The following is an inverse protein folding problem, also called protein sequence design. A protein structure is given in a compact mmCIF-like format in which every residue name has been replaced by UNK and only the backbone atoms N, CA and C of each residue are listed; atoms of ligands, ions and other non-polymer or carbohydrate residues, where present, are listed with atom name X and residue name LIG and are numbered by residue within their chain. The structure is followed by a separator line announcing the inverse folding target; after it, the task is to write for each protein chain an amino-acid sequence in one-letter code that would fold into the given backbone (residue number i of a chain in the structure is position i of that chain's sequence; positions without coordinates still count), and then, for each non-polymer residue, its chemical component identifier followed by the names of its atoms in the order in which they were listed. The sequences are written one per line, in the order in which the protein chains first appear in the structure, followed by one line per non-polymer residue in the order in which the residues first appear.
data_IF_863787340458
#
_entry.id   IF_863787340458
#
_cell.length_a   1.000
_cell.length_b   1.000
_cell.length_c   1.000
_cell.angle_alpha   90.00
_cell.angle_beta   90.00
_cell.angle_gamma   90.00
#
_symmetry.space_group_name_H-M   'P 1'
#
loop_
_entity.id
_entity.type
_entity.pdbx_description
1 polymer ?
#
# COMPACT_ATOMS: atom_id res chain seq x y z
N UNK A 1 -26.23 -23.72 8.24
CA UNK A 1 -25.00 -22.92 8.26
C UNK A 1 -24.78 -21.52 9.11
N UNK A 2 -25.21 -21.15 9.94
CA UNK A 2 -24.63 -20.52 11.11
C UNK A 2 -24.04 -20.73 12.06
N UNK A 3 -23.79 -22.59 12.31
CA UNK A 3 -22.91 -22.66 13.53
C UNK A 3 -21.64 -23.20 13.54
N UNK A 4 -21.09 -23.08 11.67
CA UNK A 4 -19.56 -23.49 11.26
C UNK A 4 -18.80 -22.22 11.48
N UNK A 5 -19.57 -21.34 10.91
CA UNK A 5 -19.03 -20.21 11.54
C UNK A 5 -18.22 -19.43 12.58
N UNK A 6 -19.02 -19.41 13.88
CA UNK A 6 -18.17 -19.84 14.88
C UNK A 6 -17.22 -20.30 15.80
N UNK A 7 -16.90 -21.75 15.14
CA UNK A 7 -16.14 -22.52 15.17
C UNK A 7 -15.02 -21.89 14.48
N UNK A 8 -15.02 -21.36 13.21
CA UNK A 8 -13.92 -21.13 12.43
C UNK A 8 -13.29 -19.75 13.30
N UNK A 9 -14.06 -18.73 14.15
CA UNK A 9 -13.69 -17.66 14.88
C UNK A 9 -12.96 -18.22 16.20
N UNK A 10 -13.20 -19.28 17.17
CA UNK A 10 -12.59 -19.98 18.18
C UNK A 10 -11.35 -20.49 18.01
N UNK A 11 -10.91 -21.47 16.84
CA UNK A 11 -9.67 -21.82 16.38
C UNK A 11 -8.85 -21.23 16.29
N UNK A 12 -9.19 -19.79 16.07
CA UNK A 12 -8.10 -18.51 15.60
C UNK A 12 -7.67 -18.19 16.65
N UNK A 13 -8.26 -17.88 18.07
CA UNK A 13 -8.14 -17.64 18.94
C UNK A 13 -7.34 -17.86 20.00
N UNK A 14 -7.14 -19.10 19.32
CA UNK A 14 -6.61 -20.51 20.65
C UNK A 14 -5.10 -20.68 20.04
N UNK A 15 -4.17 -19.84 18.55
CA UNK A 15 -3.04 -19.71 18.76
C UNK A 15 -2.35 -18.75 19.42
N UNK A 16 -2.72 -17.84 20.03
CA UNK A 16 -2.16 -16.65 20.65
C UNK A 16 -1.57 -17.33 22.13
N UNK A 17 -1.37 -18.22 22.62
CA UNK A 17 -1.14 -18.49 23.64
C UNK A 17 0.07 -19.00 24.18
N UNK A 18 0.94 -19.44 22.96
CA UNK A 18 2.76 -19.71 23.84
C UNK A 18 3.15 -18.87 23.05
N UNK A 19 4.41 -18.19 23.81
CA UNK A 19 5.34 -17.72 23.75
C UNK A 19 5.87 -16.31 24.44
N UNK A 20 6.15 -16.53 25.67
CA UNK A 20 7.10 -16.17 25.94
C UNK A 20 8.18 -16.57 25.91
N UNK A 21 8.99 -15.52 24.98
CA UNK A 21 10.35 -16.05 24.80
C UNK A 21 10.76 -14.45 25.72
N UNK A 22 11.86 -15.53 26.33
CA UNK A 22 12.43 -14.46 27.17
C UNK A 22 14.03 -14.62 27.31
N UNK A 23 14.57 -13.70 26.29
CA UNK A 23 15.91 -13.84 25.76
C UNK A 23 16.37 -12.01 25.14
N UNK A 24 16.87 -11.72 26.03
CA UNK A 24 18.24 -10.27 26.16
C UNK A 24 18.56 -9.55 24.80
N UNK A 25 18.09 -10.86 23.59
CA UNK A 25 18.80 -10.43 22.56
C UNK A 25 17.86 -9.47 21.65
N UNK A 26 18.04 -7.88 21.83
CA UNK A 26 17.54 -7.03 20.84
C UNK A 26 16.85 -7.62 19.47
N UNK A 27 16.02 -7.84 19.65
CA UNK A 27 15.13 -8.34 18.43
C UNK A 27 14.80 -7.16 17.54
N UNK A 28 15.59 -6.60 16.77
CA UNK A 28 15.26 -4.86 16.70
C UNK A 28 15.69 -5.45 14.84
N UNK A 29 15.23 -6.15 14.20
CA UNK A 29 15.04 -6.29 12.82
C UNK A 29 13.75 -6.31 11.93
N UNK A 30 12.72 -5.23 12.72
CA UNK A 30 11.49 -4.38 12.06
C UNK A 30 12.48 -3.92 11.39
N UNK A 31 12.14 -3.86 9.99
CA UNK A 31 12.28 -2.70 8.53
C UNK A 31 11.58 -1.84 9.03
N UNK A 32 12.23 -1.08 9.23
CA UNK A 32 11.47 1.17 9.47
C UNK A 32 11.48 1.26 8.11
N UNK A 33 10.10 2.08 7.83
CA UNK A 33 10.33 2.68 6.67
C UNK A 33 11.14 3.92 6.60
N UNK A 34 11.35 4.65 6.35
CA UNK A 34 12.42 5.70 5.59
C UNK A 34 12.08 7.06 6.66
N UNK A 35 10.76 6.98 6.97
CA UNK A 35 10.23 8.32 7.86
C UNK A 35 10.42 7.56 9.58
N UNK A 36 10.54 6.58 9.61
CA UNK A 36 10.76 5.71 10.83
C UNK A 36 12.17 6.35 11.35
N UNK A 37 13.02 5.36 10.38
CA UNK A 37 14.25 5.68 10.78
C UNK A 37 14.78 7.35 10.74
N UNK A 38 14.37 8.15 10.18
CA UNK A 38 14.76 9.85 10.93
C UNK A 38 13.93 9.94 12.13
N UNK A 39 13.17 9.85 12.60
CA UNK A 39 12.21 9.63 13.99
C UNK A 39 13.18 8.78 14.82
N UNK A 40 13.52 7.59 14.48
CA UNK A 40 14.19 7.17 15.61
C UNK A 40 15.86 7.23 15.65
N UNK A 41 16.12 7.72 14.41
CA UNK A 41 17.73 8.07 14.97
C UNK A 41 18.19 8.90 15.38
N UNK A 42 19.80 8.88 15.65
CA UNK A 42 20.76 9.39 16.58
C UNK A 42 20.88 10.62 15.74
N UNK A 43 20.57 11.24 14.28
CA UNK A 43 20.79 12.23 13.59
C UNK A 43 20.57 13.82 14.18
N UNK A 44 21.70 14.28 14.32
CA UNK A 44 21.40 15.50 14.28
C UNK A 44 19.76 16.44 14.43
N UNK A 45 19.86 17.44 14.77
CA UNK A 45 18.52 18.30 14.35
C UNK A 45 17.81 18.23 12.89
N UNK A 46 18.97 17.74 11.83
CA UNK A 46 18.31 17.77 10.64
C UNK A 46 19.08 16.34 10.00
N UNK A 47 18.14 15.62 9.34
CA UNK A 47 18.41 14.01 8.58
C UNK A 47 17.53 14.51 7.34
N UNK A 48 19.03 14.25 6.55
CA UNK A 48 18.62 13.97 5.18
C UNK A 48 18.85 12.46 4.64
N UNK A 49 17.62 12.01 3.85
CA UNK A 49 17.87 10.63 3.37
C UNK A 49 16.93 10.25 1.83
N UNK A 50 17.09 9.55 1.44
CA UNK A 50 16.73 9.40 -0.26
C UNK A 50 16.47 8.06 -0.75
N UNK A 51 15.87 7.74 -1.81
CA UNK A 51 15.93 6.85 -2.78
C UNK A 51 15.64 6.70 -3.93
N UNK A 52 16.45 6.31 -4.91
CA UNK A 52 16.10 6.25 -6.41
C UNK A 52 15.50 5.25 -7.12
N UNK A 53 14.50 5.64 -8.81
CA UNK A 53 14.24 4.16 -9.61
C UNK A 53 14.44 4.89 -10.80
N UNK A 54 14.91 3.50 -11.66
CA UNK A 54 15.24 4.36 -13.07
C UNK A 54 15.22 2.62 -13.80
N UNK A 55 14.23 2.79 -14.39
CA UNK A 55 13.66 1.49 -14.59
C UNK A 55 13.72 1.40 -16.58
N UNK A 56 13.50 0.48 -16.90
CA UNK A 56 12.97 0.21 -18.52
C UNK A 56 11.98 -1.12 -18.68
N UNK A 57 10.77 -0.66 -18.99
CA UNK A 57 10.20 -1.68 -19.53
C UNK A 57 9.40 -1.83 -20.93
N UNK A 58 9.68 -3.08 -21.27
CA UNK A 58 9.54 -3.92 -23.14
C UNK A 58 8.55 -4.35 -22.75
N UNK A 59 6.96 -4.06 -23.20
CA UNK A 59 6.08 -5.14 -23.18
C UNK A 59 6.12 -5.70 -24.69
N UNK A 60 5.27 -7.04 -24.14
CA UNK A 60 5.22 -7.35 -26.32
C UNK A 60 4.16 -8.56 -25.85
N UNK A 61 4.11 -9.07 -26.66
CA UNK A 61 3.05 -10.62 -26.62
C UNK A 61 1.73 -10.56 -27.89
N UNK A 62 1.40 -9.30 -28.41
CA UNK A 62 0.47 -9.55 -29.66
C UNK A 62 1.42 -9.14 -31.10
N UNK A 63 0.89 -9.56 -31.92
CA UNK A 63 1.42 -9.49 -33.16
C UNK A 63 1.94 -7.83 -33.68
N UNK A 64 1.52 -6.88 -32.80
CA UNK A 64 2.15 -5.75 -32.59
C UNK A 64 2.95 -5.34 -32.22
N UNK A 65 4.20 -4.46 -33.07
CA UNK A 65 5.55 -3.67 -32.68
C UNK A 65 4.79 -3.04 -31.54
N UNK A 66 5.13 -2.96 -30.38
CA UNK A 66 5.44 -2.06 -28.81
C UNK A 66 6.98 -1.47 -28.28
N UNK A 67 6.87 -0.23 -28.73
CA UNK A 67 7.94 0.64 -27.93
C UNK A 67 8.15 0.08 -26.57
N UNK A 68 9.24 0.04 -25.94
CA UNK A 68 10.12 -0.02 -24.86
C UNK A 68 10.09 1.32 -24.15
N UNK A 69 9.91 1.54 -22.97
CA UNK A 69 10.19 2.80 -22.45
C UNK A 69 11.29 2.97 -21.29
N UNK A 70 11.90 3.96 -21.37
CA UNK A 70 12.66 4.14 -20.12
C UNK A 70 12.37 5.50 -19.54
N UNK A 71 12.41 4.88 -18.11
CA UNK A 71 12.14 6.10 -17.59
C UNK A 71 12.84 6.83 -15.88
N UNK A 72 13.28 7.75 -15.90
CA UNK A 72 13.53 7.63 -14.02
C UNK A 72 12.11 8.32 -13.20
N UNK A 73 11.95 7.01 -13.22
CA UNK A 73 10.67 6.46 -12.46
C UNK A 73 10.13 7.02 -11.15
N UNK A 74 11.40 7.86 -10.57
CA UNK A 74 11.13 8.83 -9.17
C UNK A 74 12.06 8.76 -8.53
N UNK A 75 12.67 10.09 -8.11
CA UNK A 75 13.70 10.80 -7.56
C UNK A 75 13.36 11.23 -6.08
N UNK A 76 13.44 10.56 -5.21
CA UNK A 76 12.67 10.97 -3.36
C UNK A 76 14.05 11.43 -2.87
N UNK A 77 13.09 12.80 -2.17
CA UNK A 77 14.56 12.98 -0.59
C UNK A 77 13.50 13.18 0.28
N UNK A 78 14.03 12.90 1.33
CA UNK A 78 13.32 12.66 2.65
C UNK A 78 14.36 13.79 3.33
N UNK A 79 13.29 14.66 3.74
CA UNK A 79 14.15 15.71 5.17
C UNK A 79 13.38 15.48 6.80
N UNK A 80 13.96 15.45 7.45
CA UNK A 80 13.27 15.37 9.06
C UNK A 80 14.31 16.59 9.74
N UNK A 81 13.58 17.50 10.44
CA UNK A 81 13.51 18.25 11.24
C UNK A 81 12.97 17.74 12.97
N UNK A 82 14.02 18.08 13.94
CA UNK A 82 14.13 17.67 14.97
C UNK A 82 13.71 18.96 15.82
N UNK A 83 12.62 19.87 16.16
CA UNK A 83 12.48 20.71 16.73
C UNK A 83 12.59 20.40 18.42
N UNK A 84 12.25 19.90 18.97
CA UNK A 84 12.47 19.54 20.01
C UNK A 84 13.12 18.00 20.52
N UNK A 85 13.45 17.45 21.59
CA UNK A 85 13.61 15.77 22.15
C UNK A 85 12.50 14.66 21.88
N UNK A 86 11.30 15.58 21.44
CA UNK A 86 9.85 14.78 21.24
C UNK A 86 9.45 15.18 20.47
N UNK A 87 9.61 16.58 19.33
CA UNK A 87 9.04 17.03 18.46
C UNK A 87 9.19 17.15 17.30
N UNK A 88 9.10 16.35 16.45
CA UNK A 88 9.95 15.57 14.78
C UNK A 88 8.59 16.28 13.75
N UNK A 89 9.13 16.89 12.70
CA UNK A 89 8.50 17.02 11.17
C UNK A 89 9.38 16.17 10.15
N UNK A 90 8.93 15.54 9.60
CA UNK A 90 9.24 14.53 8.49
C UNK A 90 8.69 14.90 6.99
N UNK A 91 9.16 15.37 6.15
CA UNK A 91 8.89 15.09 4.87
C UNK A 91 9.15 14.63 4.03
N UNK A 92 8.27 14.26 2.50
CA UNK A 92 9.02 13.29 1.54
C UNK A 92 8.89 13.49 0.70
N UNK A 93 9.83 14.49 -0.34
CA UNK A 93 9.46 14.99 -1.64
C UNK A 93 10.40 14.30 -3.07
N UNK A 94 9.00 13.65 -3.61
CA UNK A 94 9.31 13.18 -4.90
C UNK A 94 9.58 13.73 -6.36
N UNK A 95 10.40 13.54 -7.22
CA UNK A 95 10.61 14.51 -8.19
C UNK A 95 10.13 12.72 -9.03
N UNK A 96 8.89 12.85 -9.89
CA UNK A 96 8.57 11.64 -11.03
C UNK A 96 8.43 11.69 -11.93
N UNK A 97 8.92 11.12 -13.47
CA UNK A 97 9.20 10.92 -14.77
C UNK A 97 10.33 12.44 -14.82
N UNK A 98 11.11 12.60 -13.98
CA UNK A 98 11.79 13.64 -14.37
C UNK A 98 11.14 15.30 -14.21
N UNK A 99 9.97 15.27 -13.75
CA UNK A 99 9.53 16.19 -14.19
C UNK A 99 8.41 16.80 -13.40
N UNK A 100 7.86 15.66 -12.85
CA UNK A 100 6.05 15.58 -11.57
C UNK A 100 7.11 16.03 -10.44
N UNK A 101 6.37 16.93 -9.58
CA UNK A 101 6.92 17.25 -8.31
C UNK A 101 5.69 16.98 -7.71
N UNK A 102 5.64 15.96 -6.18
CA UNK A 102 4.73 15.99 -5.57
C UNK A 102 5.38 16.00 -3.89
N UNK A 103 4.22 16.34 -2.99
CA UNK A 103 4.47 15.87 -1.80
C UNK A 103 3.97 14.54 -1.42
N UNK A 104 5.00 13.10 -0.87
CA UNK A 104 4.30 12.13 -0.85
C UNK A 104 3.87 11.88 0.70
N UNK A 105 4.69 12.78 1.92
CA UNK A 105 4.72 12.54 3.05
C UNK A 105 5.05 14.58 3.47
N UNK A 106 4.11 14.81 4.70
CA UNK A 106 4.39 15.91 5.37
C UNK A 106 3.88 16.29 6.59
N UNK A 107 4.21 15.74 7.78
CA UNK A 107 3.51 15.35 9.14
C UNK A 107 4.62 16.08 10.18
N UNK A 108 4.06 16.54 10.97
CA UNK A 108 4.53 16.93 12.51
C UNK A 108 4.07 15.31 13.53
N UNK A 109 5.04 14.94 14.61
CA UNK A 109 4.86 13.68 15.32
C UNK A 109 5.65 14.40 16.55
N UNK A 110 4.52 14.14 17.67
CA UNK A 110 5.01 14.16 18.68
C UNK A 110 5.32 13.03 19.51
N UNK A 111 5.91 12.64 20.26
CA UNK A 111 6.15 11.41 21.05
C UNK A 111 5.49 12.05 22.48
N UNK A 112 4.32 11.48 23.00
CA UNK A 112 4.15 11.87 24.16
C UNK A 112 4.19 10.73 24.89
N UNK A 113 4.39 9.27 25.04
CA UNK A 113 4.88 8.31 25.88
C UNK A 113 6.06 7.61 25.00
N UNK A 114 6.56 6.40 25.87
CA UNK A 114 7.35 5.67 25.01
C UNK A 114 6.84 4.53 24.12
N UNK A 115 5.63 4.49 24.57
CA UNK A 115 4.70 3.76 23.54
C UNK A 115 3.41 4.57 22.56
N UNK A 116 3.12 5.87 22.85
CA UNK A 116 2.19 6.06 22.37
C UNK A 116 2.38 8.12 21.52
N UNK A 117 2.42 8.05 20.30
CA UNK A 117 2.80 9.43 19.52
C UNK A 117 1.71 10.14 18.74
N UNK A 118 1.65 11.12 18.81
CA UNK A 118 0.56 11.73 18.10
C UNK A 118 0.88 12.20 16.82
N UNK A 119 0.26 12.11 15.59
CA UNK A 119 1.17 12.44 14.04
C UNK A 119 -0.28 13.24 13.60
N UNK A 120 -0.05 14.20 12.57
CA UNK A 120 -0.97 14.96 12.31
C UNK A 120 0.04 15.84 10.94
N UNK A 121 -0.74 15.94 9.92
CA UNK A 121 -0.20 15.84 8.53
C UNK A 121 -0.68 15.64 6.94
N UNK A 122 0.23 15.50 6.11
CA UNK A 122 -0.19 14.35 5.16
C UNK A 122 0.70 13.01 5.41
N UNK A 123 -0.10 11.98 5.30
CA UNK A 123 0.43 10.79 6.10
C UNK A 123 0.11 9.42 5.09
N UNK A 124 1.18 8.22 5.07
CA UNK A 124 0.54 7.19 4.27
C UNK A 124 -0.46 6.42 5.20
N UNK A 125 -1.78 5.86 4.64
CA UNK A 125 -2.58 5.67 4.89
C UNK A 125 -2.30 4.11 5.67
N UNK A 126 -1.89 3.57 6.40
CA UNK A 126 -1.46 2.15 6.83
C UNK A 126 -2.17 0.88 6.20
N UNK A 127 -2.23 0.89 5.15
CA UNK A 127 -2.99 -0.52 4.16
C UNK A 127 -2.00 -1.17 3.76
N UNK A 128 -1.66 -2.30 3.64
CA UNK A 128 -0.64 -2.85 3.15
C UNK A 128 0.41 -3.54 3.05
N UNK A 129 1.60 -3.81 2.29
CA UNK A 129 2.92 -4.03 2.74
C UNK A 129 3.45 -2.81 2.14
N UNK A 130 3.43 -2.61 0.43
CA UNK A 130 3.68 -1.53 -0.47
C UNK A 130 3.57 -0.03 -0.27
N UNK A 131 2.64 -0.17 0.35
CA UNK A 131 1.68 1.79 0.69
C UNK A 131 2.64 2.23 1.69
N UNK A 132 3.31 1.33 3.15
CA UNK A 132 3.81 1.48 4.02
C UNK A 132 5.49 1.64 3.90
N UNK A 133 6.41 0.62 2.88
CA UNK A 133 7.75 0.32 2.34
C UNK A 133 7.43 0.36 0.88
N UNK A 134 7.32 1.97 0.51
CA UNK A 134 6.97 1.57 -0.97
C UNK A 134 8.69 2.20 -1.78
N UNK A 135 9.79 2.27 -0.96
CA UNK A 135 10.88 2.52 -1.56
C UNK A 135 11.30 1.28 -2.52
N UNK A 136 12.34 1.43 -3.72
CA UNK A 136 12.62 0.41 -4.63
C UNK A 136 13.16 -0.54 -4.47
N UNK A 137 14.24 -0.71 -2.85
CA UNK A 137 14.89 -1.90 -2.79
C UNK A 137 14.15 -2.30 -1.69
N UNK A 138 12.76 -2.40 -1.22
CA UNK A 138 12.16 -3.25 -0.40
C UNK A 138 11.35 -4.32 -1.04
N UNK A 139 11.01 -4.11 -2.27
CA UNK A 139 10.51 -5.51 -3.26
C UNK A 139 11.67 -5.54 -4.12
N UNK A 140 10.85 -7.15 -4.87
CA UNK A 140 11.64 -7.51 -5.71
C UNK A 140 11.74 -7.35 -6.84
N UNK A 141 10.76 -7.02 -8.05
CA UNK A 141 10.57 -6.35 -8.94
C UNK A 141 11.12 -5.05 -9.39
N UNK A 142 11.17 -5.18 -10.39
CA UNK A 142 11.16 -3.74 -10.61
C UNK A 142 10.04 -2.63 -10.84
N UNK A 143 8.63 -3.73 -11.01
CA UNK A 143 7.39 -2.92 -10.62
C UNK A 143 6.74 -3.70 -9.53
N UNK A 144 6.03 -2.44 -8.54
CA UNK A 144 5.30 -3.17 -7.79
C UNK A 144 4.23 -4.06 -8.03
N UNK A 145 3.80 -5.10 -6.88
CA UNK A 145 2.90 -5.84 -7.36
C UNK A 145 1.37 -4.96 -7.67
N UNK A 146 1.11 -5.34 -9.07
CA UNK A 146 -0.20 -4.51 -9.59
C UNK A 146 -1.83 -4.23 -8.38
N UNK A 147 -2.19 -5.07 -7.55
CA UNK A 147 -3.08 -5.19 -6.38
C UNK A 147 -2.87 -3.61 -6.05
N UNK A 148 -1.16 -3.56 -5.70
CA UNK A 148 -0.81 -1.94 -4.74
C UNK A 148 -1.38 -1.22 -5.68
N UNK A 149 -1.43 -0.89 -7.12
CA UNK A 149 -1.59 0.15 -8.32
C UNK A 149 -3.54 0.30 -8.01
N UNK A 150 -4.38 -0.62 -7.64
CA UNK A 150 -5.28 -0.44 -7.80
C UNK A 150 -6.56 -1.04 -6.87
N UNK A 151 -6.21 -1.82 -5.84
CA UNK A 151 -7.10 -1.76 -4.68
C UNK A 151 -6.43 -1.08 -3.56
N UNK A 152 -5.22 -0.80 -3.51
CA UNK A 152 -3.96 -0.09 -2.82
C UNK A 152 -3.93 0.75 -3.78
N UNK A 153 -4.27 1.86 -3.88
CA UNK A 153 -3.71 2.69 -4.41
C UNK A 153 -2.09 3.40 -4.12
N UNK A 154 -1.36 2.68 -3.74
CA UNK A 154 0.28 3.11 -3.59
C UNK A 154 0.47 4.43 -4.54
N UNK A 155 1.53 5.50 -3.96
CA UNK A 155 1.48 5.80 -2.82
C UNK A 155 0.28 6.45 -1.98
N UNK A 156 -0.82 5.75 -1.30
CA UNK A 156 -2.24 6.46 -0.46
C UNK A 156 -1.67 7.11 0.51
N UNK A 157 -1.60 8.32 0.23
CA UNK A 157 -1.58 9.30 1.41
C UNK A 157 -2.64 10.39 1.41
N UNK A 158 -2.94 10.80 2.90
CA UNK A 158 -4.46 11.14 2.86
C UNK A 158 -4.32 12.23 4.35
N UNK A 159 -4.31 13.39 3.89
CA UNK A 159 -4.44 14.60 4.99
C UNK A 159 -5.22 14.37 6.34
N UNK A 160 -5.07 14.23 7.28
CA UNK A 160 -5.26 13.47 8.97
C UNK A 160 -4.20 14.06 10.38
N UNK A 161 -4.89 13.15 11.16
CA UNK A 161 -4.06 13.15 12.05
C UNK A 161 -4.77 11.68 13.26
N UNK A 162 -3.59 11.41 13.74
CA UNK A 162 -4.02 10.18 14.65
C UNK A 162 -2.75 9.78 16.06
N UNK A 163 -3.05 8.84 16.27
CA UNK A 163 -2.24 8.17 16.77
C UNK A 163 -1.66 6.76 16.83
N UNK A 164 -0.03 6.75 16.57
CA UNK A 164 0.92 5.69 16.08
C UNK A 164 1.41 5.19 17.49
N UNK A 165 2.23 4.12 18.22
CA UNK A 165 2.84 3.57 19.24
C UNK A 165 3.47 2.76 19.03
N UNK A 166 4.33 1.94 19.33
CA UNK A 166 4.97 0.38 20.05
C UNK A 166 4.65 -0.18 21.80
N UNK A 167 4.48 -1.08 21.30
CA UNK A 167 4.04 -2.06 22.27
C UNK A 167 5.40 -3.36 22.54
N UNK A 168 6.83 -2.59 22.85
CA UNK A 168 7.64 -3.29 22.79
C UNK A 168 7.55 -4.64 23.52
N UNK A 169 7.04 -4.69 24.47
CA UNK A 169 6.93 -6.02 25.30
C UNK A 169 6.15 -6.59 24.87
N UNK A 170 5.20 -6.70 23.99
CA UNK A 170 4.20 -7.54 23.11
C UNK A 170 4.77 -7.32 22.01
N UNK A 171 5.49 -6.95 21.37
CA UNK A 171 6.27 -7.23 19.81
C UNK A 171 5.00 -6.36 18.78
N UNK A 172 4.17 -5.41 18.98
CA UNK A 172 3.20 -4.73 18.64
C UNK A 172 3.55 -3.38 18.35
N UNK A 173 3.25 -2.99 17.15
CA UNK A 173 3.38 -1.51 16.43
C UNK A 173 1.87 -1.58 16.07
N UNK A 174 1.12 -0.37 16.21
CA UNK A 174 -0.46 0.04 16.09
C UNK A 174 -0.27 1.26 15.34
N UNK A 175 -0.92 1.50 14.46
CA UNK A 175 -1.65 2.69 14.05
C UNK A 175 -3.12 3.42 13.59
N UNK A 176 -3.64 4.35 14.35
CA UNK A 176 -4.77 4.87 14.13
C UNK A 176 -5.18 6.09 13.68
N UNK A 177 -5.87 6.21 12.32
CA UNK A 177 -5.75 8.27 11.85
C UNK A 177 -7.19 8.23 11.30
N UNK A 178 -7.75 9.49 11.53
CA UNK A 178 -8.81 9.78 11.17
C UNK A 178 -8.18 11.11 9.62
N UNK A 179 -8.84 10.62 8.61
CA UNK A 179 -8.29 11.32 7.80
C UNK A 179 -9.15 11.65 6.74
N UNK A 180 -9.08 12.32 5.85
CA UNK A 180 -9.87 12.96 4.66
C UNK A 180 -11.02 12.24 3.77
N UNK A 181 -10.20 11.04 3.45
CA UNK A 181 -10.71 9.72 2.57
C UNK A 181 -10.67 10.06 0.93
N UNK A 182 -10.98 9.73 0.27
CA UNK A 182 -11.02 9.10 -1.37
C UNK A 182 -12.13 10.36 -2.05
N UNK A 183 -11.75 10.74 -2.80
CA UNK A 183 -13.16 11.40 -3.41
C UNK A 183 -13.36 10.64 -5.02
N UNK A 184 -14.98 10.58 -4.90
CA UNK A 184 -15.61 9.79 -5.50
C UNK A 184 -16.11 10.42 -6.64
N UNK A 185 -17.10 12.02 -6.38
CA UNK A 185 -17.38 12.98 -7.62
C UNK A 185 -16.52 14.30 -7.60
N UNK A 186 -16.10 14.57 -8.70
CA UNK A 186 -16.09 16.05 -8.87
C UNK A 186 -17.10 16.88 -10.36
N UNK A 187 -17.78 16.96 -10.01
CA UNK A 187 -18.87 17.12 -11.02
C UNK A 187 -18.76 15.99 -12.09
N UNK A 188 -18.12 14.95 -11.72
CA UNK A 188 -18.33 13.24 -12.58
C UNK A 188 -17.62 12.36 -11.54
N UNK A 189 -18.44 11.03 -12.40
CA UNK A 189 -17.41 10.43 -11.31
C UNK A 189 -16.38 9.98 -11.76
N UNK A 190 -15.51 9.27 -10.38
CA UNK A 190 -13.98 9.00 -10.44
C UNK A 190 -13.59 8.18 -10.32
N UNK A 191 -14.11 7.04 -9.63
CA UNK A 191 -14.32 5.71 -9.25
C UNK A 191 -15.16 4.97 -10.10
N UNK A 192 -14.12 3.94 -11.00
CA UNK A 192 -14.60 2.87 -11.99
C UNK A 192 -13.85 1.85 -11.46
N UNK A 193 -14.59 0.58 -12.17
CA UNK A 193 -13.74 -0.78 -12.10
C UNK A 193 -12.53 -0.37 -12.61
N UNK A 194 -12.21 -0.60 -13.65
CA UNK A 194 -10.93 -0.32 -14.44
C UNK A 194 -9.66 0.09 -13.51
N UNK A 195 -10.03 1.25 -12.85
CA UNK A 195 -9.15 1.77 -12.03
C UNK A 195 -9.24 1.58 -10.16
N UNK A 196 -10.25 1.14 -9.98
CA UNK A 196 -10.45 0.78 -8.63
C UNK A 196 -10.42 2.04 -7.75
N UNK A 197 -9.85 2.32 -7.15
CA UNK A 197 -9.46 3.12 -5.83
C UNK A 197 -8.62 4.51 -6.37
N UNK A 198 -8.00 4.07 -7.45
CA UNK A 198 -6.29 4.65 -7.87
C UNK A 198 -6.84 6.46 -8.21
N UNK A 199 -7.54 6.35 -8.78
CA UNK A 199 -8.39 7.92 -9.05
C UNK A 199 -9.10 8.89 -8.13
N UNK A 200 -9.65 7.82 -6.93
CA UNK A 200 -10.13 8.91 -6.00
C UNK A 200 -9.19 9.57 -4.82
N UNK A 201 -8.01 9.56 -4.83
CA UNK A 201 -6.90 10.07 -4.18
C UNK A 201 -6.95 11.25 -4.16
N UNK A 202 -7.18 12.09 -3.50
CA UNK A 202 -6.76 13.45 -3.33
C UNK A 202 -5.44 13.59 -3.01
N UNK A 203 -4.15 13.18 -2.44
CA UNK A 203 -3.21 13.36 -2.48
C UNK A 203 -2.32 14.40 -1.54
N UNK A 204 -3.36 15.23 -1.05
CA UNK A 204 -3.48 16.30 -0.26
C UNK A 204 -3.18 17.84 -1.21
N UNK A 205 -4.29 17.87 -2.35
CA UNK A 205 -4.15 18.69 -3.07
C UNK A 205 -5.65 19.26 -2.71
N UNK A 206 -5.70 20.71 -1.98
CA UNK A 206 -6.54 20.95 -1.38
C UNK A 206 -8.01 20.12 -1.43
N UNK A 207 -7.73 18.88 -0.60
CA UNK A 207 -8.31 17.79 -0.02
C UNK A 207 -9.68 18.21 0.52
N UNK A 208 -10.56 18.06 -0.24
CA UNK A 208 -12.08 18.35 1.01
C UNK A 208 -12.69 17.07 1.99
N UNK A 209 -12.90 17.51 2.98
CA UNK A 209 -13.68 16.32 4.00
C UNK A 209 -15.14 16.91 4.45
N UNK A 210 -15.52 16.29 4.46
CA UNK A 210 -17.27 16.52 4.74
C UNK A 210 -17.41 15.42 6.12
N UNK A 211 -16.76 14.36 5.93
CA UNK A 211 -16.80 13.13 6.92
C UNK A 211 -15.06 12.67 6.89
N UNK A 212 -14.43 12.15 8.00
CA UNK A 212 -13.57 11.86 8.13
C UNK A 212 -13.56 10.23 8.25
N UNK A 213 -12.53 9.90 7.59
CA UNK A 213 -12.51 8.41 7.75
C UNK A 213 -11.59 7.50 8.44
N UNK A 214 -11.85 6.42 8.84
CA UNK A 214 -10.93 5.88 9.76
C UNK A 214 -10.05 4.36 9.12
N UNK A 215 -8.80 5.06 9.54
CA UNK A 215 -7.63 4.17 8.73
C UNK A 215 -6.74 3.47 9.92
N UNK A 216 -6.63 2.14 9.86
CA UNK A 216 -6.50 1.46 11.55
C UNK A 216 -5.09 -0.04 10.84
N UNK A 217 -4.18 0.07 11.68
CA UNK A 217 -2.96 -1.21 11.25
C UNK A 217 -2.36 -1.70 12.80
N UNK A 218 -2.14 -3.09 13.10
CA UNK A 218 -2.05 -3.63 14.37
C UNK A 218 -0.53 -4.26 13.32
N UNK A 219 0.80 -4.30 13.88
CA UNK A 219 1.57 -5.48 13.24
C UNK A 219 2.60 -5.87 14.36
N UNK A 220 2.18 -7.24 14.22
CA UNK A 220 2.71 -8.24 14.88
C UNK A 220 4.67 -8.88 14.54
N UNK A 221 5.41 -8.61 15.68
CA UNK A 221 7.09 -8.39 15.12
C UNK A 221 7.41 -9.52 16.05
N UNK A 222 6.88 -10.03 16.85
CA UNK A 222 7.55 -11.16 18.27
C UNK A 222 7.98 -12.41 17.70
N UNK A 223 8.64 -12.62 16.09
CA UNK A 223 9.31 -13.86 15.83
C UNK A 223 10.11 -13.91 14.83
N UNK A 224 11.21 -13.98 15.28
CA UNK A 224 12.64 -13.24 14.59
C UNK A 224 12.51 -13.56 12.76
N UNK A 225 12.37 -12.30 12.13
CA UNK A 225 12.62 -12.99 10.84
C UNK A 225 10.83 -12.42 10.45
N UNK A 226 10.03 -12.62 11.13
CA UNK A 226 8.38 -12.69 10.69
C UNK A 226 8.02 -10.95 11.45
N UNK A 227 6.91 -10.72 10.61
CA UNK A 227 5.87 -9.66 10.88
C UNK A 227 4.60 -9.83 10.16
N UNK A 228 3.75 -9.72 10.83
CA UNK A 228 2.07 -10.00 10.43
C UNK A 228 1.66 -8.87 10.68
N UNK A 229 0.27 -8.21 9.56
CA UNK A 229 0.01 -7.06 9.76
C UNK A 229 -1.54 -7.27 9.22
N UNK A 230 -2.56 -6.70 10.11
CA UNK A 230 -4.11 -6.97 10.13
C UNK A 230 -4.26 -4.72 9.87
N UNK A 231 -5.20 -4.83 8.82
CA UNK A 231 -5.06 -3.60 8.95
C UNK A 231 -6.64 -3.36 8.32
N UNK A 232 -7.09 -2.28 8.75
CA UNK A 232 -8.82 -1.46 8.35
C UNK A 232 -8.76 -0.21 7.87
N UNK A 233 -9.57 -0.14 6.65
CA UNK A 233 -10.10 1.73 6.64
C UNK A 233 -11.59 1.31 6.48
N UNK A 234 -12.12 2.65 6.93
CA UNK A 234 -13.72 2.43 6.63
C UNK A 234 -14.11 3.77 6.79
N UNK A 235 -15.38 4.19 5.78
CA UNK A 235 -15.55 5.70 6.01
C UNK A 235 -16.10 6.00 5.07
N UNK A 236 -16.83 6.97 4.36
CA UNK A 236 -17.40 7.43 3.25
C UNK A 236 -16.79 8.01 2.15
N UNK A 237 -16.17 8.01 0.68
CA UNK A 237 -15.90 8.82 -0.02
C UNK A 237 -16.56 10.27 0.25
N UNK A 238 -15.62 11.54 -0.26
CA UNK A 238 -15.89 12.79 -0.54
C UNK A 238 -16.42 13.12 -1.94
N UNK A 239 -17.00 14.24 -1.59
CA UNK A 239 -18.16 14.64 -3.06
C UNK A 239 -18.15 16.37 -3.16
N UNK A 240 -17.79 16.69 -4.18
CA UNK A 240 -18.18 18.30 -4.51
C UNK A 240 -19.78 18.18 -4.82
N UNK A 241 -20.16 17.49 -4.78
CA UNK A 241 -22.16 17.49 -5.01
C UNK A 241 -22.63 18.22 -3.86
N UNK A 242 -22.13 18.38 -2.99
CA UNK A 242 -22.81 18.88 -1.35
C UNK A 242 -22.61 20.74 -1.48
N UNK A 243 -21.58 20.64 -2.09
CA UNK A 243 -21.18 22.35 -1.99
C UNK A 243 -22.17 23.00 -2.24
N UNK A 244 -22.58 24.15 -1.66
CA UNK A 244 -23.84 25.25 -1.78
C UNK A 244 -25.10 24.56 -1.71
N UNK A 245 -25.13 23.18 -1.60
CA UNK A 245 -26.93 22.96 -0.64
C UNK A 245 -26.85 23.40 0.58
N UNK A 246 -28.41 23.70 0.47
CA UNK A 246 -28.85 24.38 1.75
C UNK A 246 -29.45 22.98 2.71
N UNK A 247 -28.48 23.41 4.01
CA UNK A 247 -29.15 22.26 5.09
C UNK A 247 -30.52 21.99 5.22
N UNK A 248 -31.27 22.62 4.65
CA UNK A 248 -33.17 22.17 5.07
C UNK A 248 -33.41 21.70 3.27
N UNK A 249 -32.30 21.41 2.32
CA UNK A 249 -32.95 20.33 1.23
C UNK A 249 -33.05 19.53 1.41
N UNK A 250 -33.47 18.52 1.67
CA UNK A 250 -33.55 17.47 1.83
C UNK A 250 -32.91 16.27 0.49
N UNK A 251 -33.84 16.96 -0.73
CA UNK A 251 -33.63 16.37 -2.06
C UNK A 251 -32.60 16.38 -2.64
N UNK A 252 -31.52 17.64 -2.16
CA UNK A 252 -30.28 18.34 -2.87
C UNK A 252 -29.43 17.26 -1.76
N UNK A 253 -29.91 16.85 -0.78
CA UNK A 253 -28.64 16.05 0.52
C UNK A 253 -28.45 14.78 -0.32
N UNK A 254 -30.01 14.18 -0.88
CA UNK A 254 -29.91 12.56 -1.30
C UNK A 254 -29.50 12.94 -2.52
N UNK A 255 -29.45 13.45 -3.56
CA UNK A 255 -28.58 13.43 -4.48
C UNK A 255 -27.15 13.77 -4.74
N UNK A 256 -26.85 14.94 -3.40
CA UNK A 256 -24.97 14.80 -3.11
C UNK A 256 -24.94 13.29 -2.64
N UNK A 257 -25.32 12.25 -2.01
CA UNK A 257 -25.24 11.06 -1.13
C UNK A 257 -25.01 9.86 -2.27
N UNK A 258 -25.75 10.38 -3.29
CA UNK A 258 -26.07 9.69 -4.51
C UNK A 258 -24.64 9.12 -5.26
N UNK A 259 -23.76 9.97 -5.10
CA UNK A 259 -22.01 10.17 -5.65
C UNK A 259 -21.29 10.04 -4.80
N UNK A 260 -21.58 9.36 -3.38
CA UNK A 260 -21.13 8.95 -2.30
C UNK A 260 -20.98 7.57 -2.22
N UNK A 261 -19.23 6.42 -2.19
CA UNK A 261 -19.60 5.36 -1.64
C UNK A 261 -18.83 5.41 -0.44
N UNK A 262 -19.75 4.35 0.20
CA UNK A 262 -19.06 3.52 1.57
C UNK A 262 -18.43 2.61 1.51
N UNK A 263 -16.68 2.84 2.16
CA UNK A 263 -15.85 1.61 2.01
C UNK A 263 -15.96 1.05 3.21
N UNK A 264 -15.41 -0.08 3.29
CA UNK A 264 -15.13 -0.66 4.39
C UNK A 264 -14.55 -1.79 3.74
N UNK A 265 -12.80 -1.84 4.00
CA UNK A 265 -11.57 -2.19 3.83
C UNK A 265 -10.85 -2.99 4.87
N UNK A 266 -10.47 -4.58 4.32
CA UNK A 266 -9.47 -5.06 5.71
C UNK A 266 -8.80 -5.55 5.04
N UNK A 267 -7.69 -5.76 5.43
CA UNK A 267 -6.19 -6.82 4.80
C UNK A 267 -5.48 -7.24 5.72
N UNK A 268 -5.04 -8.01 5.61
CA UNK A 268 -4.08 -8.74 6.24
C UNK A 268 -2.49 -8.82 5.39
N UNK A 269 -1.45 -8.76 6.22
CA UNK A 269 -0.10 -8.98 5.34
C UNK A 269 0.81 -10.10 5.93
N UNK A 270 1.96 -10.34 5.76
CA UNK A 270 2.75 -10.87 6.20
C UNK A 270 4.08 -10.55 5.22
N UNK A 271 5.53 -10.54 6.02
CA UNK A 271 7.09 -10.77 5.39
C UNK A 271 7.55 -11.83 6.61
N UNK A 272 8.17 -12.52 5.81
CA UNK A 272 9.25 -13.43 7.10
C UNK A 272 10.51 -13.40 5.91
N UNK A 273 11.36 -12.94 6.36
CA UNK A 273 13.34 -13.20 6.38
C UNK A 273 14.16 -13.99 7.03
N UNK A 274 14.92 -15.07 6.46
CA UNK A 274 15.44 -16.01 7.63
C UNK A 274 16.44 -16.43 6.30
N UNK A 275 17.86 -16.12 6.50
CA UNK A 275 18.87 -17.17 6.33
C UNK A 275 19.13 -17.19 4.05
N UNK A 276 18.55 -16.05 3.66
CA UNK A 276 18.42 -15.63 2.52
C UNK A 276 17.50 -15.95 1.74
N UNK A 277 15.93 -16.69 2.63
CA UNK A 277 14.80 -16.99 2.12
C UNK A 277 14.25 -15.63 2.51
N UNK A 278 13.18 -15.28 1.41
CA UNK A 278 12.29 -14.41 2.20
C UNK A 278 10.61 -14.75 1.58
N UNK A 279 10.02 -14.59 1.87
CA UNK A 279 8.67 -14.72 1.73
C UNK A 279 7.79 -13.39 1.78
N UNK A 280 6.57 -13.07 1.32
CA UNK A 280 5.64 -11.84 1.53
C UNK A 280 4.40 -11.98 0.95
N UNK A 281 3.57 -11.69 1.56
CA UNK A 281 2.05 -12.03 1.07
C UNK A 281 1.10 -10.57 1.49
N UNK A 282 0.49 -10.88 0.98
CA UNK A 282 -0.93 -9.38 1.20
C UNK A 282 -2.39 -10.05 0.33
N UNK A 283 -3.44 -9.83 1.23
CA UNK A 283 -4.77 -10.29 1.06
C UNK A 283 -5.63 -8.94 1.42
N UNK A 284 -6.44 -8.06 0.41
CA UNK A 284 -7.06 -7.54 0.61
C UNK A 284 -8.48 -7.35 0.46
N UNK A 285 -9.43 -7.17 1.25
CA UNK A 285 -10.91 -7.47 0.80
C UNK A 285 -11.49 -5.57 0.98
N UNK A 286 -12.19 -5.54 -0.08
CA UNK A 286 -13.18 -4.32 0.08
C UNK A 286 -14.79 -4.53 -0.16
N UNK A 287 -15.35 -4.02 0.36
CA UNK A 287 -17.24 -3.43 0.01
C UNK A 287 -17.53 -2.18 -0.03
N UNK A 288 -17.94 -1.99 -0.66
CA UNK A 288 -18.45 -0.99 -1.34
C UNK A 288 -19.82 -0.33 -1.70
N UNK A 289 -20.28 0.31 -0.18
CA UNK A 289 -21.78 0.50 -0.28
C UNK A 289 -22.37 1.31 -1.49
N UNK A 290 -23.52 1.69 -1.35
CA UNK A 290 -24.01 2.61 -2.21
C UNK A 290 -23.88 2.39 -3.77
N UNK A 291 -23.00 1.48 -4.34
CA UNK A 291 -22.79 1.79 -5.60
C UNK A 291 -23.65 1.65 -6.31
N UNK A 292 -25.26 0.96 -6.70
CA UNK A 292 -26.06 1.40 -7.63
C UNK A 292 -26.34 2.37 -7.52
N UNK A 293 -26.57 3.41 -6.26
CA UNK A 293 -27.29 5.18 -6.50
C UNK A 293 -25.53 5.35 -7.12
N UNK A 294 -24.67 5.24 -7.19
CA UNK A 294 -23.66 6.39 -7.52
C UNK A 294 -23.29 5.58 -9.22
N UNK A 295 -23.42 4.52 -9.62
CA UNK A 295 -22.84 4.17 -11.14
C UNK A 295 -24.07 4.56 -11.84
N UNK A 296 -25.84 4.61 -10.97
CA UNK A 296 -26.75 5.56 -12.01
C UNK A 296 -26.64 6.20 -12.54
N UNK A 297 -26.16 7.08 -10.73
CA UNK A 297 -25.66 8.64 -11.25
C UNK A 297 -24.41 9.40 -11.62
N UNK A 298 -23.49 8.55 -12.30
CA UNK A 298 -21.92 8.99 -12.60
C UNK A 298 -21.92 8.48 -13.92
N UNK A 299 -23.02 7.80 -14.35
CA UNK A 299 -22.86 6.61 -15.53
C UNK A 299 -21.52 5.49 -15.66
N UNK A 300 -21.06 4.68 -14.32
CA UNK A 300 -19.51 4.73 -14.17
C UNK A 300 -20.71 3.18 -13.98
N UNK A 301 -18.83 2.19 -14.05
CA UNK A 301 -19.12 0.42 -13.25
C UNK A 301 -18.48 -0.08 -12.15
N UNK A 302 -18.76 1.07 -11.41
CA UNK A 302 -17.90 0.71 -10.08
C UNK A 302 -18.74 -1.12 -9.50
N UNK A 303 -17.00 -1.91 -9.29
CA UNK A 303 -17.83 -3.11 -8.39
C UNK A 303 -18.31 -2.92 -6.99
N UNK A 304 -18.96 -3.47 -6.38
CA UNK A 304 -19.86 -3.73 -5.00
C UNK A 304 -18.90 -4.13 -4.05
N UNK A 305 -17.87 -5.13 -4.61
CA UNK A 305 -17.00 -5.60 -3.64
C UNK A 305 -15.14 -5.92 -4.33
N UNK A 306 -14.15 -5.54 -3.73
CA UNK A 306 -13.20 -5.82 -4.85
C UNK A 306 -12.62 -7.03 -3.84
N UNK A 307 -11.30 -7.67 -4.32
CA UNK A 307 -10.99 -8.84 -3.90
C UNK A 307 -9.32 -8.66 -4.40
N UNK A 308 -7.91 -9.13 -3.77
CA UNK A 308 -6.98 -9.05 -4.02
C UNK A 308 -5.96 -9.97 -3.09
N UNK A 309 -5.48 -10.47 -3.72
CA UNK A 309 -4.11 -11.30 -2.80
C UNK A 309 -2.62 -11.29 -3.90
N UNK A 310 -1.77 -11.28 -3.36
CA UNK A 310 -0.38 -11.88 -3.61
C UNK A 310 0.58 -12.61 -2.75
N UNK A 311 1.18 -13.75 -3.43
CA UNK A 311 2.28 -14.03 -2.87
C UNK A 311 3.75 -14.06 -3.44
N UNK A 312 4.55 -13.85 -2.51
CA UNK A 312 6.06 -13.81 -3.14
C UNK A 312 6.82 -14.53 -2.79
N UNK A 313 7.84 -15.18 -3.18
CA UNK A 313 9.10 -15.66 -2.70
C UNK A 313 10.36 -15.67 -3.33
N UNK A 314 11.36 -15.60 -2.88
CA UNK A 314 12.72 -15.52 -3.16
C UNK A 314 14.02 -15.93 -2.20
N UNK A 315 15.01 -16.44 -2.95
CA UNK A 315 16.29 -16.78 -2.70
C UNK A 315 17.31 -15.73 -3.08
N UNK A 316 18.48 -15.53 -1.74
CA UNK A 316 19.59 -15.24 -1.83
C UNK A 316 20.45 -16.64 -2.71
N UNK A 317 20.76 -17.11 -3.63
CA UNK A 317 21.53 -17.77 -4.14
C UNK A 317 22.92 -17.84 -3.94
N UNK A 318 23.91 -16.44 -3.40
CA UNK A 318 24.71 -16.50 -3.17
C UNK A 318 25.40 -16.70 -1.88
N UNK A 319 24.22 -17.22 -1.12
CA UNK A 319 24.57 -17.58 0.28
C UNK A 319 24.74 -19.34 -0.11
N UNK A 320 24.63 -20.13 -1.19
CA UNK A 320 24.96 -21.22 -1.59
C UNK A 320 26.35 -21.48 -1.78
N UNK A 321 26.89 -20.20 -2.40
CA UNK A 321 28.54 -20.62 -2.36
C UNK A 321 29.15 -20.19 -1.26
N UNK A 322 29.02 -18.74 -0.80
CA UNK A 322 29.69 -18.10 0.48
C UNK A 322 28.41 -17.54 0.95
N UNK A 323 28.63 -17.45 1.96
CA UNK A 323 27.41 -17.15 3.42
C UNK A 323 27.77 -15.57 4.20
N UNK A 324 28.82 -15.47 3.61
CA UNK A 324 29.35 -13.69 4.18
C UNK A 324 29.76 -12.56 3.33
N UNK A 325 28.70 -12.90 2.10
CA UNK A 325 29.10 -11.88 1.07
C UNK A 325 28.32 -10.40 1.36
N UNK A 326 28.59 -9.39 1.05
CA UNK A 326 27.85 -8.01 1.12
C UNK A 326 26.82 -7.82 -0.13
N UNK A 327 27.37 -8.97 -1.43
CA UNK A 327 26.30 -8.82 -2.40
C UNK A 327 25.16 -10.10 -2.06
N UNK A 328 24.00 -9.73 -2.62
CA UNK A 328 23.36 -10.85 -2.69
C UNK A 328 22.67 -10.85 -4.14
N UNK A 329 22.27 -12.01 -4.84
CA UNK A 329 21.66 -12.26 -5.97
C UNK A 329 20.14 -13.61 -5.69
N UNK A 330 19.49 -12.14 -5.52
CA UNK A 330 17.76 -13.28 -4.61
C UNK A 330 17.57 -13.56 -6.09
N UNK A 331 16.90 -14.24 -6.19
CA UNK A 331 15.74 -15.07 -7.04
C UNK A 331 14.61 -15.09 -6.42
N UNK A 332 13.16 -14.55 -7.62
CA UNK A 332 12.20 -14.65 -6.93
C UNK A 332 10.91 -14.77 -7.79
N UNK A 333 9.45 -15.64 -7.16
CA UNK A 333 8.52 -15.88 -8.20
C UNK A 333 7.08 -14.80 -7.05
N UNK A 334 6.61 -14.05 -7.95
CA UNK A 334 5.27 -13.58 -7.38
C UNK A 334 3.88 -13.93 -8.13
N UNK A 335 3.06 -14.48 -7.63
CA UNK A 335 1.26 -14.61 -8.07
C UNK A 335 0.80 -14.03 -7.26
N UNK A 336 -0.25 -13.13 -8.32
CA UNK A 336 -1.07 -11.95 -7.59
C UNK A 336 -2.17 -12.40 -8.46
N UNK A 337 -3.77 -12.38 -7.67
CA UNK A 337 -4.70 -12.28 -8.08
C UNK A 337 -5.38 -11.12 -7.49
N UNK A 338 -6.17 -10.29 -8.65
CA UNK A 338 -6.90 -9.12 -8.16
C UNK A 338 -8.44 -8.78 -9.26
N UNK A 339 -9.44 -8.59 -8.41
CA UNK A 339 -10.49 -8.23 -8.80
C UNK A 339 -11.12 -7.19 -8.65
N UNK A 340 -11.79 -6.06 -9.03
CA UNK A 340 -12.38 -4.78 -8.84
C UNK A 340 -13.66 -5.11 -9.02
N UNK A 341 -13.96 -6.33 -9.59
CA UNK A 341 -15.93 -6.43 -9.85
C UNK A 341 -15.97 -7.85 -9.54
N UNK A 342 -15.15 -8.42 -8.19
CA UNK A 342 -15.24 -9.47 -6.98
C UNK A 342 -17.18 -9.85 -6.80
N UNK A 343 -17.66 -8.43 -6.76
CA UNK A 343 -19.22 -8.74 -6.77
C UNK A 343 -19.58 -7.26 -7.19
N UNK A 344 -20.90 -7.82 -7.94
CA UNK A 344 -21.44 -6.36 -8.71
C UNK A 344 -23.21 -6.41 -8.09
N UNK A 345 -23.82 -5.37 -7.83
CA UNK A 345 -25.02 -5.40 -8.04
C UNK A 345 -26.32 -6.05 -9.03
N UNK A 346 -27.32 -6.22 -9.17
CA UNK A 346 -27.88 -7.43 -9.99
C UNK A 346 -27.79 -7.14 -11.44
N UNK A 347 -27.87 -5.66 -11.48
CA UNK A 347 -28.32 -5.09 -12.98
C UNK A 347 -26.53 -4.52 -13.55
N UNK A 348 -25.56 -4.54 -12.71
CA UNK A 348 -24.07 -4.53 -13.43
C UNK A 348 -23.63 -6.10 -13.59
N UNK A 349 -23.57 -5.98 -14.91
CA UNK A 349 -22.69 -7.56 -15.60
C UNK A 349 -21.18 -7.30 -15.47
N UNK A 350 -21.05 -8.63 -14.49
CA UNK A 350 -19.75 -8.25 -13.97
C UNK A 350 -18.48 -8.15 -15.33
N UNK A 351 -17.63 -7.33 -15.27
CA UNK A 351 -16.66 -7.69 -16.21
C UNK A 351 -15.14 -8.31 -16.23
N UNK A 352 -15.36 -9.45 -16.65
CA UNK A 352 -14.53 -10.63 -16.44
C UNK A 352 -12.99 -10.42 -16.22
N UNK A 353 -12.73 -9.00 -17.71
CA UNK A 353 -11.47 -8.02 -17.77
C UNK A 353 -11.01 -7.85 -16.56
N UNK A 354 -11.84 -7.25 -15.37
CA UNK A 354 -11.15 -7.03 -14.23
C UNK A 354 -10.65 -8.20 -13.16
N UNK A 355 -10.95 -9.23 -13.50
CA UNK A 355 -10.32 -10.47 -12.86
C UNK A 355 -9.14 -10.39 -13.29
N UNK A 356 -7.86 -10.25 -12.66
CA UNK A 356 -6.33 -10.33 -13.42
C UNK A 356 -5.40 -11.24 -12.46
N UNK A 357 -5.17 -12.05 -13.42
CA UNK A 357 -3.76 -13.10 -12.72
C UNK A 357 -2.68 -12.88 -13.50
N UNK A 358 -1.60 -12.30 -12.54
CA UNK A 358 -0.44 -11.91 -12.81
C UNK A 358 1.04 -12.47 -12.54
N UNK A 359 1.59 -13.08 -13.09
CA UNK A 359 3.00 -14.11 -12.65
C UNK A 359 4.21 -12.87 -12.81
N UNK A 360 5.11 -12.31 -11.89
CA UNK A 360 6.16 -12.24 -12.08
C UNK A 360 7.49 -12.69 -11.24
N UNK A 361 8.13 -13.04 -12.41
CA UNK A 361 9.63 -14.07 -12.05
C UNK A 361 11.15 -13.01 -12.23
N UNK A 362 11.74 -13.34 -11.39
CA UNK A 362 13.07 -12.44 -11.97
C UNK A 362 14.04 -12.18 -10.43
N UNK A 363 15.28 -11.67 -10.71
CA UNK A 363 16.26 -11.75 -10.04
C UNK A 363 17.26 -9.90 -9.13
N UNK A 364 17.03 -9.89 -8.18
CA UNK A 364 17.64 -8.45 -7.79
C UNK A 364 19.00 -8.76 -7.07
N UNK A 365 20.10 -7.75 -8.23
CA UNK A 365 21.18 -8.32 -7.43
C UNK A 365 21.98 -6.84 -6.64
N UNK A 366 21.64 -6.57 -5.40
CA UNK A 366 22.27 -6.03 -4.44
C UNK A 366 23.69 -6.29 -4.57
N UNK A 367 24.28 -4.99 -5.07
CA UNK A 367 25.70 -4.64 -5.42
C UNK A 367 26.62 -4.42 -4.07
N UNK A 368 25.81 -3.44 -3.44
CA UNK A 368 25.92 -2.78 -1.67
C UNK A 368 24.54 -2.67 -1.38
N UNK A 369 24.68 -1.98 0.19
CA UNK A 369 23.55 -1.44 0.74
C UNK A 369 22.95 -0.63 0.21
N UNK A 370 21.47 -0.57 -0.25
CA UNK A 370 21.11 0.72 -0.61
C UNK A 370 21.51 0.42 -1.97
N UNK A 371 21.69 -0.42 -2.79
CA UNK A 371 22.04 -0.46 -4.40
C UNK A 371 21.75 -1.42 -5.15
N UNK A 372 20.95 -1.65 -5.80
CA UNK A 372 20.41 -2.90 -6.41
C UNK A 372 19.79 -2.60 -7.88
N UNK A 373 20.19 -3.90 -8.56
CA UNK A 373 20.00 -4.27 -10.45
C UNK A 373 18.74 -5.42 -10.48
N UNK A 374 17.89 -4.41 -10.79
CA UNK A 374 16.72 -5.64 -11.13
C UNK A 374 16.30 -6.11 -12.42
N UNK A 375 16.19 -7.33 -12.54
CA UNK A 375 15.51 -7.90 -13.96
C UNK A 375 14.67 -8.49 -13.58
N UNK A 376 13.35 -8.33 -14.15
CA UNK A 376 11.91 -9.38 -14.41
C UNK A 376 11.47 -9.58 -15.35
N UNK A 377 10.58 -10.42 -15.75
CA UNK A 377 9.60 -10.70 -16.62
C UNK A 377 8.35 -10.83 -15.84
N UNK A 378 7.21 -10.77 -16.41
CA UNK A 378 5.63 -10.29 -15.86
C UNK A 378 4.76 -11.02 -17.40
N UNK A 379 3.86 -11.76 -16.72
CA UNK A 379 2.49 -12.19 -17.67
C UNK A 379 1.64 -11.63 -17.32
N UNK A 380 0.50 -10.90 -17.89
CA UNK A 380 -0.59 -10.61 -17.45
C UNK A 380 -1.86 -11.64 -17.90
N UNK A 381 -2.51 -11.72 -17.39
CA UNK A 381 -3.92 -12.66 -17.85
C UNK A 381 -4.90 -12.04 -17.12
N UNK A 382 -6.28 -12.29 -17.93
CA UNK A 382 -7.60 -11.60 -17.11
C UNK A 382 -8.52 -13.04 -17.63
N UNK A 383 -9.74 -13.12 -16.74
CA UNK A 383 -10.50 -14.33 -16.62
C UNK A 383 -11.40 -14.00 -18.20
N UNK A 384 -11.42 -12.67 -18.89
CA UNK A 384 -11.73 -12.88 -20.05
C UNK A 384 -11.29 -13.52 -21.50
N UNK A 385 -9.97 -14.18 -21.41
CA UNK A 385 -9.05 -14.51 -22.06
C UNK A 385 -8.79 -13.62 -23.43
N UNK A 386 -9.22 -12.34 -23.23
CA UNK A 386 -8.60 -11.80 -24.57
C UNK A 386 -7.53 -11.02 -24.43
N UNK A 387 -6.53 -11.26 -23.57
CA UNK A 387 -5.08 -11.27 -24.54
C UNK A 387 -4.18 -11.81 -22.80
N UNK A 388 -3.10 -12.08 -23.43
CA UNK A 388 -1.99 -12.69 -22.88
C UNK A 388 -1.00 -11.37 -23.02
N UNK A 389 -0.67 -10.59 -21.94
CA UNK A 389 0.37 -9.20 -22.48
C UNK A 389 1.35 -9.91 -21.76
N UNK A 390 2.78 -9.71 -21.94
CA UNK A 390 4.24 -10.22 -21.19
C UNK A 390 5.08 -8.74 -21.17
N UNK A 391 5.81 -8.56 -20.52
CA UNK A 391 6.61 -7.60 -20.04
C UNK A 391 8.04 -8.04 -19.60
N UNK A 392 9.28 -7.39 -20.10
CA UNK A 392 10.31 -7.35 -19.37
C UNK A 392 10.71 -6.32 -18.51
N UNK A 393 11.20 -6.25 -17.80
CA UNK A 393 11.36 -5.01 -17.22
C UNK A 393 12.77 -5.22 -16.25
N UNK A 394 13.74 -3.81 -16.62
CA UNK A 394 14.88 -3.99 -16.07
C UNK A 394 15.51 -2.45 -15.65
N UNK A 395 15.54 -2.60 -14.42
CA UNK A 395 16.32 -1.50 -13.42
C UNK A 395 16.79 -1.26 -12.43
N UNK A 396 17.44 -0.11 -11.76
CA UNK A 396 18.37 0.50 -10.93
C UNK A 396 17.18 1.16 -9.57
N UNK A 397 17.91 0.69 -8.66
CA UNK A 397 17.01 0.91 -7.33
C UNK A 397 18.14 1.37 -6.31
N UNK A 398 18.15 2.43 -5.49
CA UNK A 398 19.26 3.51 -4.58
C UNK A 398 18.37 3.63 -3.46
N UNK A 399 19.17 3.35 -2.93
CA UNK A 399 18.64 4.06 -1.39
C UNK A 399 19.75 4.83 -0.49
N UNK A 400 20.06 5.91 0.30
CA UNK A 400 20.74 6.56 0.85
C UNK A 400 20.26 7.16 2.10
#
# INVERSE_FOLDING_TARGET
MKKHLLLFYLSFASVFLFGQVTNNDSITNEPLNTADNIISGNGGRITVSGYGQIDYNQPFGNDLFQNGKMDVHRLITFFGYQFATKTFFVTELEVEHANEMYVEQAFLQQNITSFLNFRAGLILVPMGIVNEYHEPTTFNGVERPNLDGKIIPTTWRELGAGFTGKLSDYSIKYQAYLTNGFLSYNGNGILRGIDGYRKGRQKGIQSIISTPNLSTKIDFYGVKGLKIGLAGYFGKTQTTAIDGISRNDDAGILTADSTRIGISMLGADFRYQNKGFQARGQFIHSNNANVKAYNTKTNQDLGSSFLGYYLEAGYDILRLFKKDLDQELTLFLRYENYDTHHTTYDELVRNLAYNRNDITCGFGLKLANGAVLKLDYQRFTNMSNTNQDHQINAGVAVWF
#
